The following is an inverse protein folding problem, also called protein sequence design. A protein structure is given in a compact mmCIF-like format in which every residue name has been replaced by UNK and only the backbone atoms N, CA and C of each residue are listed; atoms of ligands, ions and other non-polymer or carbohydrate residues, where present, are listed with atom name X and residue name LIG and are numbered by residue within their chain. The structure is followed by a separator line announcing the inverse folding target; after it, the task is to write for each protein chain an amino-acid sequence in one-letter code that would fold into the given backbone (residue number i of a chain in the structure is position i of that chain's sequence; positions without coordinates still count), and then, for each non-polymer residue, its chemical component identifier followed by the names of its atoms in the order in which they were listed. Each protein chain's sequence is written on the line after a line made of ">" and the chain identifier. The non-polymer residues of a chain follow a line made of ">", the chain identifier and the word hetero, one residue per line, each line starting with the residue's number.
data_IF_112088302572
#
_entry.id   IF_112088302572
#
_cell.length_a   1.000
_cell.length_b   1.000
_cell.length_c   1.000
_cell.angle_alpha   90.00
_cell.angle_beta   90.00
_cell.angle_gamma   90.00
#
_symmetry.space_group_name_H-M   'P 1'
#
loop_
_entity.id
_entity.type
_entity.pdbx_description
1 polymer ?
#
# COMPACT_ATOMS: atom_id res chain seq x y z
N UNK A 1 32.70 -13.78 18.90
CA UNK A 1 32.05 -12.65 18.83
C UNK A 1 31.28 -11.77 20.08
N UNK A 2 31.66 -10.68 20.16
CA UNK A 2 31.10 -10.03 21.65
C UNK A 2 29.96 -9.85 21.31
N UNK A 3 29.08 -9.87 22.50
CA UNK A 3 27.78 -9.77 22.62
C UNK A 3 27.25 -8.52 23.10
N UNK A 4 26.72 -7.87 21.79
CA UNK A 4 26.23 -6.38 21.71
C UNK A 4 24.86 -6.61 22.95
N UNK A 5 25.02 -4.89 23.23
CA UNK A 5 23.69 -4.95 24.35
C UNK A 5 22.43 -4.79 23.53
N UNK A 6 21.34 -5.50 24.08
CA UNK A 6 19.87 -5.39 23.46
C UNK A 6 19.44 -3.89 23.48
N UNK A 7 18.98 -3.39 22.67
CA UNK A 7 18.84 -2.21 22.85
C UNK A 7 16.72 -2.13 22.65
N UNK A 8 16.17 -3.00 21.87
CA UNK A 8 14.58 -3.19 21.97
C UNK A 8 14.22 -4.33 20.98
N UNK A 9 13.31 -4.78 21.78
CA UNK A 9 13.01 -6.22 21.21
C UNK A 9 11.53 -5.90 20.36
N UNK A 10 11.48 -5.83 18.97
CA UNK A 10 10.28 -5.82 18.49
C UNK A 10 9.49 -7.26 18.32
N UNK A 11 8.42 -7.14 18.26
CA UNK A 11 7.40 -8.16 18.38
C UNK A 11 6.48 -8.11 17.18
N UNK A 12 6.83 -9.02 16.16
CA UNK A 12 5.94 -9.06 14.84
C UNK A 12 5.11 -10.48 14.96
N UNK A 13 4.26 -9.95 13.92
CA UNK A 13 3.34 -11.41 13.84
C UNK A 13 3.92 -12.72 13.20
N UNK A 14 3.42 -13.90 13.54
CA UNK A 14 4.04 -15.13 12.66
C UNK A 14 3.24 -14.96 11.22
N UNK A 15 3.85 -16.20 10.37
CA UNK A 15 3.90 -15.73 8.66
C UNK A 15 2.34 -15.95 8.46
N UNK A 16 2.00 -16.91 8.85
CA UNK A 16 0.37 -17.42 9.18
C UNK A 16 -0.51 -16.75 10.34
N UNK A 17 -1.62 -16.76 10.24
CA UNK A 17 -3.36 -16.29 10.72
C UNK A 17 -2.55 -17.16 11.88
N UNK A 18 -2.80 -17.05 13.28
CA UNK A 18 -2.80 -18.00 13.86
C UNK A 18 -0.96 -18.68 14.69
N UNK A 19 -0.27 -18.40 13.63
CA UNK A 19 1.46 -18.37 14.22
C UNK A 19 1.89 -17.41 15.29
N UNK A 20 2.42 -17.88 15.98
CA UNK A 20 3.32 -17.26 17.84
C UNK A 20 3.86 -15.99 16.89
N UNK A 21 3.85 -15.31 17.86
CA UNK A 21 4.53 -14.21 16.94
C UNK A 21 6.04 -14.28 17.63
N UNK A 22 6.67 -13.70 16.57
CA UNK A 22 8.36 -13.57 16.62
C UNK A 22 8.95 -12.71 17.40
N UNK A 23 9.43 -12.73 18.64
CA UNK A 23 10.49 -11.62 19.07
C UNK A 23 11.95 -11.52 17.96
N UNK A 24 12.51 -10.32 17.56
CA UNK A 24 13.35 -10.03 17.33
C UNK A 24 13.88 -9.04 17.76
N UNK A 25 15.28 -8.97 18.17
CA UNK A 25 15.96 -8.54 19.13
C UNK A 25 17.37 -7.62 18.67
N UNK A 26 16.68 -5.84 19.28
CA UNK A 26 17.55 -5.09 17.80
C UNK A 26 18.83 -4.49 19.16
N UNK A 27 19.81 -4.41 18.84
CA UNK A 27 21.17 -3.67 19.04
C UNK A 27 20.87 -2.83 19.47
N UNK A 28 21.73 -1.97 20.61
CA UNK A 28 21.45 -0.46 21.13
C UNK A 28 21.83 0.16 20.27
N UNK A 29 23.05 -0.14 19.24
CA UNK A 29 24.35 0.28 18.57
C UNK A 29 23.19 0.54 17.24
N UNK A 30 22.04 0.04 16.24
CA UNK A 30 21.52 -0.09 15.60
C UNK A 30 20.10 1.01 15.72
N UNK A 31 20.36 1.13 16.79
CA UNK A 31 18.84 2.45 17.33
C UNK A 31 18.82 3.80 16.60
N UNK A 32 17.73 3.92 15.58
CA UNK A 32 18.00 5.08 15.10
C UNK A 32 16.17 6.10 16.16
N UNK A 33 16.22 7.03 15.57
CA UNK A 33 14.86 7.93 15.76
C UNK A 33 13.73 6.63 15.19
N UNK A 34 12.69 6.71 16.31
CA UNK A 34 11.71 5.89 16.11
C UNK A 34 10.97 6.50 14.53
N UNK A 35 10.45 5.98 13.70
CA UNK A 35 9.70 5.70 12.81
C UNK A 35 10.36 6.74 11.83
N UNK A 36 9.97 6.90 10.04
CA UNK A 36 10.45 7.39 9.05
C UNK A 36 10.59 9.27 9.38
N UNK A 37 11.29 9.90 9.04
CA UNK A 37 11.97 11.50 9.70
C UNK A 37 11.51 11.98 8.42
N UNK A 38 10.14 12.81 8.38
CA UNK A 38 9.85 13.57 7.65
C UNK A 38 9.89 14.88 7.58
N UNK A 39 10.11 15.34 6.72
CA UNK A 39 10.25 16.92 6.36
C UNK A 39 8.90 17.59 6.22
N UNK A 40 7.93 18.29 6.79
CA UNK A 40 6.70 18.11 5.82
C UNK A 40 7.03 19.40 4.70
N UNK A 41 7.88 20.42 5.16
CA UNK A 41 8.11 21.73 3.72
C UNK A 41 8.68 21.43 2.79
N UNK A 42 9.46 20.11 2.74
CA UNK A 42 9.74 19.30 1.45
C UNK A 42 9.61 18.78 0.95
N UNK A 43 8.24 17.81 1.51
CA UNK A 43 7.09 16.80 1.35
C UNK A 43 6.05 18.00 0.66
N UNK A 44 6.11 18.80 0.98
CA UNK A 44 4.92 19.96 0.21
C UNK A 44 5.43 20.72 -0.51
N UNK A 45 6.83 21.05 -1.03
CA UNK A 45 7.01 21.53 -1.83
C UNK A 45 6.95 20.51 -3.17
N UNK A 46 7.91 19.74 -2.98
CA UNK A 46 7.96 18.15 -3.73
C UNK A 46 6.29 17.54 -4.87
N UNK A 47 5.57 17.85 -3.33
CA UNK A 47 4.27 17.41 -3.32
C UNK A 47 3.44 17.77 -4.68
N UNK A 48 3.22 19.41 -4.95
CA UNK A 48 3.12 20.32 -5.82
C UNK A 48 4.17 20.64 -6.94
N UNK A 49 5.30 20.75 -7.16
CA UNK A 49 6.06 21.13 -8.00
C UNK A 49 6.02 19.62 -9.04
N UNK A 50 6.22 18.45 -8.20
CA UNK A 50 6.10 17.15 -8.72
C UNK A 50 5.42 16.10 -8.38
N UNK A 51 3.92 16.77 -9.03
CA UNK A 51 2.98 15.59 -8.41
C UNK A 51 3.28 14.23 -8.80
N UNK A 52 2.51 13.19 -8.12
CA UNK A 52 2.84 11.57 -8.21
C UNK A 52 2.06 11.68 -9.20
N UNK A 53 2.32 10.71 -10.71
CA UNK A 53 1.56 10.50 -11.31
C UNK A 53 2.03 8.97 -11.65
N UNK A 54 0.65 8.05 -12.17
CA UNK A 54 0.92 6.55 -12.60
C UNK A 54 2.62 6.74 -13.82
N UNK A 55 3.18 5.95 -13.66
CA UNK A 55 4.19 5.53 -15.01
C UNK A 55 3.47 5.26 -16.16
N UNK A 56 1.90 5.02 -16.23
CA UNK A 56 1.29 4.00 -17.48
C UNK A 56 1.09 5.86 -18.12
N UNK A 57 0.44 6.54 -17.17
CA UNK A 57 0.21 7.81 -17.82
C UNK A 57 1.28 8.71 -18.36
N UNK A 58 2.04 8.85 -17.42
CA UNK A 58 3.67 10.04 -17.73
C UNK A 58 4.18 9.82 -18.83
N UNK A 59 4.78 8.11 -18.79
CA UNK A 59 5.46 7.46 -20.18
C UNK A 59 4.64 6.91 -21.47
N UNK A 60 2.91 7.30 -21.24
CA UNK A 60 2.54 6.56 -22.20
C UNK A 60 2.53 6.49 -23.29
N UNK A 61 3.18 6.91 -24.28
CA UNK A 61 4.00 6.74 -25.35
C UNK A 61 5.36 5.32 -25.35
N UNK A 62 5.77 5.06 -24.29
CA UNK A 62 6.58 4.33 -24.43
C UNK A 62 5.75 2.63 -23.96
N UNK A 63 4.66 3.11 -23.24
CA UNK A 63 3.93 2.45 -22.99
C UNK A 63 3.37 1.72 -23.93
N UNK A 64 2.71 2.84 -24.98
CA UNK A 64 2.08 2.10 -26.48
C UNK A 64 3.58 1.37 -27.21
N UNK A 65 4.68 2.04 -27.84
CA UNK A 65 5.70 1.32 -28.09
C UNK A 65 5.93 0.07 -27.37
N UNK A 66 5.90 -0.54 -26.16
CA UNK A 66 6.03 -1.48 -25.74
C UNK A 66 4.83 -2.46 -25.70
N UNK A 67 4.05 -2.15 -26.12
CA UNK A 67 2.98 -2.69 -26.71
C UNK A 67 3.13 -3.27 -28.20
N UNK A 68 3.32 -2.20 -29.01
CA UNK A 68 3.85 -2.82 -30.93
C UNK A 68 4.48 -3.83 -30.65
N UNK A 69 5.68 -3.94 -29.80
CA UNK A 69 7.16 -4.54 -29.82
C UNK A 69 6.34 -5.98 -29.38
N UNK A 70 5.70 -5.78 -28.35
CA UNK A 70 5.35 -6.96 -27.89
C UNK A 70 4.44 -7.96 -28.87
N UNK A 71 3.89 -7.08 -29.40
CA UNK A 71 2.94 -7.52 -30.47
C UNK A 71 3.54 -8.91 -31.54
N UNK A 72 4.33 -7.62 -32.04
CA UNK A 72 5.51 -7.95 -33.00
C UNK A 72 6.44 -9.57 -32.74
N UNK A 73 7.21 -9.40 -31.55
CA UNK A 73 7.66 -10.36 -31.15
C UNK A 73 7.75 -11.25 -29.90
N UNK A 74 6.46 -11.02 -29.36
CA UNK A 74 6.27 -12.25 -28.29
C UNK A 74 4.09 -11.65 -27.94
N UNK A 75 3.95 -11.99 -29.01
CA UNK A 75 2.35 -12.27 -29.51
C UNK A 75 1.31 -13.10 -28.31
N UNK A 76 2.47 -14.52 -27.54
CA UNK A 76 1.55 -14.85 -26.20
C UNK A 76 1.64 -14.12 -25.15
N UNK A 77 2.55 -13.72 -25.18
CA UNK A 77 2.59 -12.92 -23.45
C UNK A 77 1.56 -11.53 -24.40
N UNK A 78 1.80 -10.86 -24.95
CA UNK A 78 0.61 -9.75 -25.43
C UNK A 78 -1.07 -10.49 -25.17
N UNK A 79 -1.40 -11.49 -25.09
CA UNK A 79 -2.51 -11.90 -25.07
C UNK A 79 -2.64 -12.23 -23.92
N UNK A 80 -1.66 -12.83 -22.86
CA UNK A 80 -1.67 -12.91 -21.36
C UNK A 80 -2.09 -11.36 -20.34
N UNK A 81 -1.32 -10.44 -21.57
CA UNK A 81 -1.69 -8.77 -20.47
C UNK A 81 -2.90 -8.77 -21.08
N UNK A 82 -3.15 -9.01 -22.21
CA UNK A 82 -5.17 -8.83 -22.72
C UNK A 82 -5.58 -9.37 -22.13
N UNK A 83 -5.84 -10.37 -21.32
CA UNK A 83 -7.12 -11.11 -20.89
C UNK A 83 -6.55 -11.41 -19.51
N UNK A 84 -5.21 -10.58 -18.66
CA UNK A 84 -5.29 -10.22 -17.54
C UNK A 84 -6.14 -8.96 -17.34
N UNK A 85 -6.29 -7.78 -18.34
CA UNK A 85 -6.60 -6.63 -18.44
C UNK A 85 -8.16 -6.48 -18.28
N UNK A 86 -8.88 -7.14 -19.13
CA UNK A 86 -10.08 -8.32 -19.27
C UNK A 86 -10.30 -8.51 -18.14
N UNK A 87 -9.67 -9.67 -17.13
CA UNK A 87 -10.47 -9.81 -15.80
C UNK A 87 -10.02 -8.68 -15.01
N UNK A 88 -9.53 -7.69 -15.14
CA UNK A 88 -9.10 -7.22 -13.78
C UNK A 88 -10.19 -5.43 -14.15
N UNK A 89 -10.66 -5.19 -15.25
CA UNK A 89 -11.52 -4.36 -15.56
C UNK A 89 -12.99 -4.25 -14.78
N UNK A 90 -13.55 -5.07 -14.43
CA UNK A 90 -14.59 -5.20 -13.50
C UNK A 90 -14.39 -4.43 -12.28
N UNK A 91 -12.95 -4.97 -11.58
CA UNK A 91 -12.61 -5.11 -10.52
C UNK A 91 -12.12 -3.56 -10.29
N UNK A 92 -11.71 -2.79 -11.37
CA UNK A 92 -11.13 -1.14 -11.58
C UNK A 92 -12.20 -0.51 -11.06
N UNK A 93 -13.50 -1.03 -12.38
CA UNK A 93 -14.65 -0.33 -11.93
C UNK A 93 -15.24 -0.40 -10.54
N UNK A 94 -15.53 -1.41 -10.14
CA UNK A 94 -15.82 -1.95 -8.64
C UNK A 94 -15.18 -0.41 -7.49
N UNK A 95 -14.33 -0.44 -7.97
CA UNK A 95 -13.19 0.27 -6.93
C UNK A 95 -13.57 1.64 -7.28
N UNK A 96 -13.61 2.14 -8.47
CA UNK A 96 -13.65 3.46 -8.71
C UNK A 96 -14.74 4.22 -8.47
N UNK A 97 -16.14 3.27 -8.14
CA UNK A 97 -16.89 3.56 -7.32
C UNK A 97 -17.17 2.77 -5.95
N UNK A 98 -16.34 2.60 -5.25
CA UNK A 98 -16.37 2.39 -3.86
C UNK A 98 -16.14 3.97 -2.88
N UNK A 99 -15.71 5.00 -3.49
CA UNK A 99 -15.75 6.10 -2.70
C UNK A 99 -17.15 6.69 -3.06
N UNK A 100 -17.71 6.74 -4.13
CA UNK A 100 -19.13 6.63 -4.20
C UNK A 100 -20.60 5.94 -2.53
N UNK A 101 -19.97 5.27 -1.82
CA UNK A 101 -20.84 4.81 -0.64
C UNK A 101 -20.21 5.90 0.81
N UNK A 102 -21.26 6.19 0.81
CA UNK A 102 -21.75 6.52 2.68
C UNK A 102 -21.11 5.33 3.48
N UNK A 103 -20.40 5.69 4.52
CA UNK A 103 -20.41 4.73 5.71
C UNK A 103 -21.11 4.97 6.48
N UNK A 104 -22.13 4.10 7.06
CA UNK A 104 -22.71 4.28 7.87
C UNK A 104 -22.20 3.65 9.49
N UNK A 105 -21.35 4.55 9.86
CA UNK A 105 -20.93 3.78 11.60
C UNK A 105 -22.03 3.38 12.65
N UNK A 106 -21.77 2.45 13.19
CA UNK A 106 -22.21 2.99 14.38
C UNK A 106 -22.12 3.98 15.69
N UNK A 107 -23.02 4.32 15.99
CA UNK A 107 -22.62 5.18 17.10
C UNK A 107 -21.84 5.19 17.62
N UNK A 108 -21.50 3.70 18.21
CA UNK A 108 -20.73 3.08 19.38
C UNK A 108 -19.67 2.72 18.93
N UNK A 109 -19.13 2.80 17.41
CA UNK A 109 -17.71 1.59 17.45
C UNK A 109 -16.74 2.20 17.99
N UNK A 110 -15.99 1.38 19.31
CA UNK A 110 -14.97 2.18 20.02
C UNK A 110 -13.48 2.10 18.74
N UNK A 111 -12.78 1.37 19.56
CA UNK A 111 -11.37 1.05 18.88
C UNK A 111 -11.60 0.07 17.92
N UNK A 112 -11.58 -0.32 16.52
CA UNK A 112 -11.79 -1.30 16.14
C UNK A 112 -10.39 -1.84 15.19
N UNK A 113 -9.05 -1.37 15.59
CA UNK A 113 -7.87 -1.06 14.62
C UNK A 113 -7.20 -2.68 15.42
N UNK A 114 -7.84 -3.78 16.40
CA UNK A 114 -7.60 -5.09 16.76
C UNK A 114 -8.25 -5.79 15.75
N UNK A 115 -9.56 -5.67 15.66
CA UNK A 115 -10.66 -6.13 14.78
C UNK A 115 -10.52 -6.09 13.66
N UNK A 116 -9.92 -4.78 12.70
CA UNK A 116 -9.38 -4.90 11.29
C UNK A 116 -8.17 -5.49 11.29
N UNK A 117 -7.06 -5.64 12.53
CA UNK A 117 -6.10 -6.13 11.94
C UNK A 117 -6.29 -7.87 12.13
N UNK A 118 -6.73 -8.58 12.78
CA UNK A 118 -7.56 -9.74 12.28
C UNK A 118 -8.12 -10.24 11.32
N UNK A 119 -9.20 -9.12 10.87
CA UNK A 119 -9.61 -9.49 9.45
C UNK A 119 -8.66 -9.35 8.46
N UNK A 120 -8.04 -8.65 8.34
CA UNK A 120 -6.78 -8.79 7.76
C UNK A 120 -5.66 -10.21 7.73
N UNK A 121 -5.66 -10.36 8.99
CA UNK A 121 -4.69 -11.93 8.75
C UNK A 121 -5.60 -12.49 8.36
N UNK A 122 -7.32 -13.18 8.42
CA UNK A 122 -8.02 -13.80 7.91
C UNK A 122 -7.85 -13.79 7.13
N UNK A 123 -7.74 -12.87 5.89
CA UNK A 123 -7.76 -12.62 4.54
C UNK A 123 -6.19 -12.53 4.02
N UNK A 124 -5.35 -13.64 4.80
CA UNK A 124 -3.86 -13.63 4.20
C UNK A 124 -2.55 -12.57 4.45
N UNK A 125 -2.88 -11.35 5.11
CA UNK A 125 -1.99 -9.78 4.97
C UNK A 125 -1.23 -10.54 5.66
N UNK A 126 0.26 -10.32 6.13
CA UNK A 126 1.18 -10.70 6.56
C UNK A 126 1.52 -9.23 7.55
N UNK A 127 1.59 -8.23 7.28
CA UNK A 127 1.47 -7.08 7.81
C UNK A 127 0.55 -6.23 7.44
N UNK A 128 0.44 -5.32 9.23
CA UNK A 128 -1.24 -4.56 8.87
C UNK A 128 -0.40 -2.69 9.43
N UNK A 129 -0.29 -2.03 8.74
CA UNK A 129 0.16 -0.60 9.17
C UNK A 129 -1.14 0.62 9.10
N UNK A 130 -1.41 0.98 10.01
CA UNK A 130 -2.27 2.48 9.78
C UNK A 130 -1.38 3.55 10.17
N UNK A 131 -1.57 4.56 9.46
CA UNK A 131 -1.19 5.99 9.10
C UNK A 131 -2.31 7.12 8.61
N UNK A 132 -1.81 8.10 9.16
CA UNK A 132 -3.11 9.19 8.76
C UNK A 132 -3.14 9.27 6.78
N UNK A 133 -4.32 9.32 6.87
CA UNK A 133 -4.23 9.56 5.11
C UNK A 133 -3.76 10.84 4.51
N UNK A 134 -2.87 10.95 3.95
CA UNK A 134 -2.07 11.92 3.05
C UNK A 134 -2.14 12.40 1.95
N UNK A 135 -3.30 13.26 0.90
CA UNK A 135 -3.36 13.46 -0.52
C UNK A 135 -2.51 13.50 -1.07
N UNK A 136 -0.84 14.13 -0.48
CA UNK A 136 -0.02 14.61 -1.08
C UNK A 136 0.70 12.73 -1.99
N UNK A 137 0.13 11.56 -1.02
CA UNK A 137 0.57 10.79 -1.89
C UNK A 137 -0.42 9.79 -2.63
N UNK A 138 -1.61 10.62 -3.42
CA UNK A 138 -2.25 10.46 -4.48
C UNK A 138 -1.88 10.44 -5.68
N UNK A 139 -1.97 9.69 -6.38
CA UNK A 139 -1.92 9.75 -8.01
C UNK A 139 -2.61 11.03 -8.49
N UNK A 140 -2.13 11.73 -8.92
CA UNK A 140 -2.92 13.15 -9.46
C UNK A 140 -4.18 12.37 -10.24
N UNK A 141 -4.27 11.71 -11.47
CA UNK A 141 -5.35 11.17 -11.86
C UNK A 141 -6.13 10.67 -11.25
N UNK A 142 -6.30 9.88 -9.77
CA UNK A 142 -6.43 9.41 -9.26
C UNK A 142 -7.20 10.11 -7.99
N UNK A 143 -6.93 11.58 -7.66
CA UNK A 143 -7.42 12.67 -6.55
C UNK A 143 -9.08 12.82 -6.82
N UNK A 144 -9.10 12.77 -8.06
CA UNK A 144 -11.07 12.84 -7.78
C UNK A 144 -11.66 11.74 -7.67
N UNK A 145 -11.14 10.50 -7.40
CA UNK A 145 -11.83 9.35 -7.29
C UNK A 145 -12.00 9.22 -5.30
N UNK A 146 -10.78 9.38 -4.94
CA UNK A 146 -9.95 9.06 -3.69
C UNK A 146 -10.83 10.31 -2.88
N UNK A 147 -12.15 9.74 -1.92
CA UNK A 147 -12.36 10.40 -0.71
C UNK A 147 -11.72 11.27 0.36
N UNK A 148 -11.50 12.26 0.54
CA UNK A 148 -11.06 13.03 1.32
C UNK A 148 -11.55 13.15 2.91
N UNK A 149 -12.97 12.54 3.11
CA UNK A 149 -13.45 12.64 4.17
C UNK A 149 -12.79 12.11 5.54
N UNK A 150 -12.28 10.71 4.78
CA UNK A 150 -11.54 9.76 5.39
C UNK A 150 -9.88 9.90 6.08
N UNK A 151 -9.48 10.11 7.33
CA UNK A 151 -8.16 10.20 7.99
C UNK A 151 -7.36 9.33 8.11
N UNK A 152 -8.11 7.86 7.78
CA UNK A 152 -7.08 7.18 7.78
C UNK A 152 -6.44 6.17 6.82
N UNK A 153 -5.81 5.37 6.40
CA UNK A 153 -5.35 4.47 5.23
C UNK A 153 -4.57 3.39 6.32
N UNK A 154 -5.32 2.17 5.52
CA UNK A 154 -4.66 0.96 6.42
C UNK A 154 -3.76 0.14 5.48
N UNK A 155 -2.53 0.13 5.10
CA UNK A 155 -1.60 -0.03 4.40
C UNK A 155 -1.44 -2.02 5.01
N UNK A 156 -1.19 -2.62 4.02
CA UNK A 156 -1.89 -4.15 3.67
C UNK A 156 -0.73 -4.81 2.88
N UNK A 157 0.55 -5.66 3.60
CA UNK A 157 1.42 -6.23 3.07
C UNK A 157 0.80 -7.62 2.82
N UNK A 158 1.47 -8.21 1.52
CA UNK A 158 1.18 -9.40 1.52
C UNK A 158 2.71 -10.11 0.58
N UNK A 159 2.72 -11.35 1.28
CA UNK A 159 3.87 -11.54 0.89
C UNK A 159 4.40 -12.31 -0.42
N UNK A 160 4.86 -12.42 -1.23
CA UNK A 160 4.71 -13.15 -2.41
C UNK A 160 5.35 -14.22 -2.03
N UNK A 161 5.13 -15.51 -2.49
CA UNK A 161 5.42 -17.05 -2.03
C UNK A 161 5.86 -17.37 -3.53
#
# INVERSE_FOLDING_TARGET
>A
MAKRRIGKIISRPGLTYGDADIEIPIAEDLLKVEGIPQRDAEVSYYSREFPLESFALEHSASAEWAQSERSEHTPATQELYSDYQKKMAPWIEKIRHSGDKNPNPSVNAGDLTEDIRDKAKQLGYGEIGFTKFDRRYVYQSRKEFVRTDLPNAICLAYEQG
#
